data_IF_831392789979
#
_entry.id   IF_831392789979
#
_cell.length_a   1.000
_cell.length_b   1.000
_cell.length_c   1.000
_cell.angle_alpha   90.00
_cell.angle_beta   90.00
_cell.angle_gamma   90.00
#
_symmetry.space_group_name_H-M   'P 1'
#
loop_
_entity.id
_entity.type
_entity.pdbx_description
1 polymer ?
#
# COMPACT_ATOMS: atom_id res chain seq x y z
N UNK A 1 -50.73 -17.18 -30.25
CA UNK A 1 -49.83 -16.03 -30.93
C UNK A 1 -49.30 -14.75 -30.35
N UNK A 2 -50.24 -14.40 -28.97
CA UNK A 2 -49.50 -13.16 -28.01
C UNK A 2 -48.43 -13.83 -27.69
N UNK A 3 -48.63 -15.06 -27.39
CA UNK A 3 -47.10 -15.17 -25.96
C UNK A 3 -46.00 -15.66 -26.88
N UNK A 4 -45.73 -15.94 -28.24
CA UNK A 4 -45.21 -16.03 -29.41
C UNK A 4 -44.21 -14.78 -29.48
N UNK A 5 -45.14 -13.80 -29.63
CA UNK A 5 -44.66 -12.42 -30.52
C UNK A 5 -44.24 -11.72 -29.20
N UNK A 6 -44.40 -12.34 -27.95
CA UNK A 6 -43.46 -11.76 -26.84
C UNK A 6 -42.93 -12.41 -26.14
N UNK A 7 -42.41 -13.27 -26.62
CA UNK A 7 -41.14 -14.11 -26.41
C UNK A 7 -39.75 -13.42 -27.73
N UNK A 8 -40.75 -13.71 -28.52
CA UNK A 8 -39.63 -13.03 -29.37
C UNK A 8 -39.22 -11.63 -29.34
N UNK A 9 -40.34 -10.52 -29.10
CA UNK A 9 -39.93 -9.08 -28.67
C UNK A 9 -38.40 -9.30 -27.48
N UNK A 10 -38.98 -10.35 -26.51
CA UNK A 10 -38.15 -10.38 -25.38
C UNK A 10 -36.35 -10.62 -25.77
N UNK A 11 -36.27 -11.81 -26.61
CA UNK A 11 -35.17 -11.87 -27.37
C UNK A 11 -34.44 -11.03 -28.09
N UNK A 12 -35.21 -10.44 -28.71
CA UNK A 12 -34.58 -8.80 -29.93
C UNK A 12 -34.12 -7.82 -28.15
N UNK A 13 -34.94 -7.28 -27.48
CA UNK A 13 -34.46 -6.83 -26.86
C UNK A 13 -33.19 -7.26 -26.09
N UNK A 14 -32.76 -8.32 -25.41
CA UNK A 14 -31.84 -8.65 -24.93
C UNK A 14 -30.61 -8.58 -25.93
N UNK A 15 -31.10 -9.11 -27.31
CA UNK A 15 -30.11 -8.75 -28.29
C UNK A 15 -29.20 -7.50 -28.11
N UNK A 16 -30.26 -6.60 -28.51
CA UNK A 16 -29.96 -5.27 -28.19
C UNK A 16 -29.08 -4.74 -27.30
N UNK A 17 -29.56 -5.15 -26.49
CA UNK A 17 -28.87 -5.05 -24.81
C UNK A 17 -27.32 -5.15 -24.81
N UNK A 18 -27.30 -6.76 -25.12
CA UNK A 18 -26.12 -7.31 -25.65
C UNK A 18 -25.15 -6.75 -26.83
N UNK A 19 -25.77 -6.05 -27.67
CA UNK A 19 -24.42 -5.69 -28.83
C UNK A 19 -24.10 -4.34 -28.31
N UNK A 20 -25.37 -3.80 -27.49
CA UNK A 20 -24.81 -1.95 -26.34
C UNK A 20 -23.61 -2.32 -26.08
N UNK A 21 -23.67 -3.51 -25.26
CA UNK A 21 -22.10 -3.81 -23.88
C UNK A 21 -21.50 -4.32 -24.69
N UNK A 22 -21.67 -4.89 -25.64
CA UNK A 22 -20.11 -5.64 -26.66
C UNK A 22 -19.63 -4.03 -27.64
N UNK A 23 -20.59 -2.93 -27.63
CA UNK A 23 -19.86 -2.26 -28.54
C UNK A 23 -19.41 -1.31 -27.43
N UNK A 24 -20.29 -1.29 -26.17
CA UNK A 24 -19.38 0.09 -24.93
C UNK A 24 -18.21 -0.87 -24.76
N UNK A 25 -17.98 -2.56 -24.15
CA UNK A 25 -16.83 -2.64 -23.79
C UNK A 25 -15.67 -2.92 -24.99
N UNK A 26 -15.94 -3.04 -26.31
CA UNK A 26 -14.39 -2.35 -27.42
C UNK A 26 -14.53 -0.94 -27.49
N UNK A 27 -15.36 0.18 -27.68
CA UNK A 27 -15.19 1.28 -27.39
C UNK A 27 -13.97 1.65 -26.20
N UNK A 28 -14.38 1.46 -24.74
CA UNK A 28 -13.69 1.35 -23.92
C UNK A 28 -12.02 0.44 -23.72
N UNK A 29 -12.44 -0.62 -24.78
CA UNK A 29 -10.39 -1.28 -24.73
C UNK A 29 -10.20 -0.52 -25.57
N UNK A 30 -10.63 0.05 -26.94
CA UNK A 30 -9.75 0.96 -28.01
C UNK A 30 -9.28 2.32 -27.41
N UNK A 31 -9.68 3.15 -26.62
CA UNK A 31 -9.75 4.14 -25.87
C UNK A 31 -8.28 3.64 -24.85
N UNK A 32 -8.44 2.97 -24.08
CA UNK A 32 -7.30 2.49 -23.24
C UNK A 32 -6.06 2.12 -24.12
N UNK A 33 -6.06 1.63 -25.44
CA UNK A 33 -5.06 1.16 -26.34
C UNK A 33 -4.46 2.47 -27.32
N UNK A 34 -5.37 3.71 -26.98
CA UNK A 34 -5.00 4.57 -27.94
C UNK A 34 -4.16 5.58 -26.47
N UNK A 35 -5.10 5.71 -25.46
CA UNK A 35 -4.37 6.82 -24.48
C UNK A 35 -3.37 6.61 -23.19
N UNK A 36 -3.35 5.02 -22.95
CA UNK A 36 -2.61 4.17 -22.01
C UNK A 36 -3.35 3.86 -20.89
N UNK A 37 -4.77 5.16 -20.69
CA UNK A 37 -5.68 4.57 -19.80
C UNK A 37 -5.88 3.73 -19.27
N UNK A 38 -6.45 3.27 -17.84
CA UNK A 38 -6.53 2.11 -16.99
C UNK A 38 -8.51 2.31 -17.35
N UNK A 39 -9.31 1.30 -17.21
CA UNK A 39 -10.29 1.60 -17.00
C UNK A 39 -10.83 0.88 -15.49
N UNK A 40 -11.73 2.20 -14.77
CA UNK A 40 -11.97 1.54 -13.43
C UNK A 40 -13.51 2.87 -13.34
N UNK A 41 -14.62 2.02 -13.86
CA UNK A 41 -15.89 2.96 -14.18
C UNK A 41 -16.13 2.81 -12.27
N UNK A 42 -16.52 4.00 -12.02
CA UNK A 42 -17.30 4.52 -10.85
C UNK A 42 -19.42 5.13 -11.04
N UNK A 43 -19.83 3.94 -10.69
CA UNK A 43 -20.95 3.91 -10.83
C UNK A 43 -21.67 3.61 -9.66
N UNK A 44 -21.84 5.24 -9.12
CA UNK A 44 -22.41 5.64 -7.59
C UNK A 44 -21.85 4.96 -6.70
N UNK A 45 -20.43 4.51 -6.70
CA UNK A 45 -20.09 3.75 -5.45
C UNK A 45 -19.99 2.50 -5.78
N UNK A 46 -20.24 1.97 -7.54
CA UNK A 46 -19.67 0.72 -7.42
C UNK A 46 -18.64 0.89 -8.57
N UNK A 47 -17.42 0.37 -8.26
CA UNK A 47 -16.36 0.46 -8.71
C UNK A 47 -16.25 -1.05 -9.82
N UNK A 48 -16.14 -0.73 -10.87
CA UNK A 48 -16.01 -2.13 -11.68
C UNK A 48 -14.55 -1.62 -12.58
N UNK A 49 -13.88 -2.35 -12.20
CA UNK A 49 -12.45 -2.98 -13.28
C UNK A 49 -12.75 -3.31 -14.73
N UNK A 50 -11.75 -3.32 -15.28
CA UNK A 50 -11.38 -3.83 -16.93
C UNK A 50 -12.04 -5.15 -16.46
N UNK A 51 -11.87 -6.15 -15.89
CA UNK A 51 -11.72 -7.42 -15.13
C UNK A 51 -13.39 -7.25 -15.56
N UNK A 52 -14.09 -6.45 -14.56
CA UNK A 52 -16.01 -6.67 -14.22
C UNK A 52 -16.39 -6.07 -15.59
N UNK A 53 -16.14 -5.54 -16.61
CA UNK A 53 -16.35 -5.08 -17.59
C UNK A 53 -16.34 -6.09 -18.77
N UNK A 54 -15.38 -7.06 -18.97
CA UNK A 54 -15.36 -8.64 -18.94
C UNK A 54 -16.09 -9.24 -19.39
N UNK A 55 -16.53 -9.76 -18.13
CA UNK A 55 -16.48 -10.63 -16.78
C UNK A 55 -18.20 -10.23 -17.12
N UNK A 56 -19.27 -9.52 -16.99
CA UNK A 56 -20.37 -9.02 -17.87
C UNK A 56 -20.84 -9.87 -19.03
N UNK A 57 -19.65 -8.92 -20.09
CA UNK A 57 -19.73 -9.38 -21.45
C UNK A 57 -19.84 -11.23 -21.27
N UNK A 58 -18.98 -12.12 -20.57
CA UNK A 58 -18.67 -13.44 -20.37
C UNK A 58 -20.40 -13.76 -20.36
N UNK A 59 -20.67 -13.41 -19.21
CA UNK A 59 -22.37 -13.35 -18.71
C UNK A 59 -23.04 -13.62 -19.46
N UNK A 60 -23.10 -12.50 -20.25
CA UNK A 60 -24.15 -12.64 -21.49
C UNK A 60 -23.86 -13.12 -22.69
N UNK A 61 -22.49 -13.37 -22.75
CA UNK A 61 -21.88 -14.76 -23.90
C UNK A 61 -22.50 -16.11 -23.61
N UNK A 62 -21.92 -16.33 -22.39
CA UNK A 62 -22.41 -17.99 -22.04
C UNK A 62 -24.10 -17.83 -21.81
N UNK A 63 -25.05 -16.69 -21.13
CA UNK A 63 -26.65 -17.14 -21.77
C UNK A 63 -26.89 -17.04 -23.05
N UNK A 64 -26.13 -16.54 -23.87
CA UNK A 64 -26.60 -17.22 -25.37
C UNK A 64 -25.93 -18.08 -26.07
N UNK A 65 -24.62 -18.82 -25.26
CA UNK A 65 -24.37 -20.35 -25.58
C UNK A 65 -25.40 -21.40 -24.74
N UNK A 66 -26.13 -21.02 -23.79
CA UNK A 66 -27.22 -21.72 -23.30
C UNK A 66 -28.50 -21.93 -24.24
N UNK A 67 -28.85 -20.76 -24.37
CA UNK A 67 -29.57 -20.84 -25.75
C UNK A 67 -29.75 -21.23 -26.61
N UNK A 68 -28.68 -21.21 -27.62
CA UNK A 68 -28.16 -21.84 -28.17
C UNK A 68 -28.05 -23.48 -28.49
N UNK A 69 -27.74 -24.11 -27.34
CA UNK A 69 -27.45 -25.01 -26.98
C UNK A 69 -28.76 -25.89 -26.61
N UNK A 70 -29.45 -25.30 -25.79
CA UNK A 70 -30.78 -26.03 -25.62
C UNK A 70 -31.42 -25.44 -27.01
N UNK A 71 -32.02 -24.99 -28.00
CA UNK A 71 -32.43 -24.83 -29.50
C UNK A 71 -32.06 -26.21 -30.17
N UNK A 72 -30.50 -26.66 -30.58
CA UNK A 72 -30.26 -27.72 -30.77
C UNK A 72 -30.29 -28.56 -30.67
N UNK A 73 -30.52 -28.58 -29.36
CA UNK A 73 -30.52 -29.92 -28.65
C UNK A 73 -31.97 -30.80 -28.91
N UNK A 74 -32.96 -29.83 -28.98
CA UNK A 74 -34.31 -29.64 -29.36
C UNK A 74 -34.65 -30.28 -31.38
N UNK A 75 -33.18 -29.60 -31.49
CA UNK A 75 -33.66 -29.75 -33.07
C UNK A 75 -32.91 -30.74 -33.75
N UNK A 76 -31.81 -31.17 -32.91
CA UNK A 76 -30.95 -32.75 -33.46
C UNK A 76 -31.34 -33.40 -32.52
N UNK A 77 -31.46 -35.02 -33.46
CA UNK A 77 -31.94 -36.31 -32.52
C UNK A 77 -30.64 -37.33 -33.12
N UNK A 78 -29.80 -36.91 -33.89
CA UNK A 78 -28.72 -37.99 -34.13
C UNK A 78 -27.91 -38.13 -32.75
N UNK A 79 -27.20 -39.18 -32.83
CA UNK A 79 -26.59 -39.62 -31.81
C UNK A 79 -24.87 -39.05 -31.90
N UNK A 80 -24.32 -38.87 -32.70
CA UNK A 80 -23.40 -38.04 -33.12
C UNK A 80 -23.79 -36.49 -32.69
N UNK A 81 -24.95 -36.06 -33.07
CA UNK A 81 -25.05 -34.26 -32.92
C UNK A 81 -25.24 -34.10 -31.35
N UNK A 82 -25.96 -34.95 -30.12
CA UNK A 82 -25.82 -35.14 -29.00
C UNK A 82 -24.47 -35.77 -28.17
N UNK A 83 -23.72 -35.83 -28.63
CA UNK A 83 -22.20 -36.26 -28.15
C UNK A 83 -21.38 -34.77 -28.43
N UNK A 84 -21.74 -34.14 -29.67
CA UNK A 84 -21.66 -32.48 -29.58
C UNK A 84 -22.12 -31.60 -28.79
N UNK A 85 -22.85 -31.75 -28.55
CA UNK A 85 -23.84 -30.77 -27.68
C UNK A 85 -23.39 -31.54 -25.95
N UNK A 86 -23.32 -32.49 -25.90
CA UNK A 86 -22.30 -32.52 -24.05
C UNK A 86 -21.17 -32.43 -24.06
N UNK A 87 -20.36 -32.26 -25.16
CA UNK A 87 -18.89 -31.39 -25.55
C UNK A 87 -18.87 -30.08 -25.14
N UNK A 88 -19.63 -29.73 -26.15
CA UNK A 88 -20.40 -28.57 -25.91
C UNK A 88 -21.02 -27.59 -24.21
N UNK A 89 -21.39 -28.26 -23.75
CA UNK A 89 -21.82 -28.27 -22.08
C UNK A 89 -20.36 -28.09 -21.50
N UNK A 90 -20.04 -29.16 -22.08
CA UNK A 90 -18.52 -29.66 -20.61
C UNK A 90 -17.60 -28.15 -20.88
N UNK A 91 -17.61 -27.49 -22.46
CA UNK A 91 -16.60 -26.76 -22.77
C UNK A 91 -16.75 -25.45 -21.62
N UNK A 92 -18.47 -25.11 -22.14
CA UNK A 92 -19.15 -24.13 -21.44
C UNK A 92 -18.91 -23.81 -19.85
N UNK A 93 -19.33 -24.92 -19.50
CA UNK A 93 -18.50 -24.79 -17.58
C UNK A 93 -17.72 -24.86 -17.88
N UNK A 94 -16.50 -25.67 -17.88
CA UNK A 94 -15.41 -25.36 -17.36
C UNK A 94 -14.95 -24.13 -18.18
N UNK A 95 -15.09 -23.32 -19.19
CA UNK A 95 -14.69 -21.84 -19.85
C UNK A 95 -15.71 -21.01 -18.35
N UNK A 96 -16.55 -21.24 -18.19
CA UNK A 96 -17.29 -20.24 -17.14
C UNK A 96 -16.70 -20.92 -15.56
N UNK A 97 -16.33 -21.53 -15.38
CA UNK A 97 -15.71 -21.52 -13.83
C UNK A 97 -14.38 -20.96 -14.33
N UNK A 98 -13.24 -21.08 -14.87
CA UNK A 98 -12.38 -20.55 -15.34
C UNK A 98 -12.44 -18.76 -15.61
N UNK A 99 -13.27 -18.39 -16.04
CA UNK A 99 -13.73 -17.12 -16.28
C UNK A 99 -13.71 -16.44 -14.96
N UNK A 100 -14.71 -17.48 -14.17
CA UNK A 100 -14.97 -16.88 -13.20
C UNK A 100 -14.16 -17.12 -12.05
N UNK A 101 -13.21 -17.74 -11.78
CA UNK A 101 -11.94 -18.00 -11.13
C UNK A 101 -10.91 -16.70 -11.03
N UNK A 102 -10.91 -16.41 -12.70
CA UNK A 102 -9.71 -15.19 -13.20
C UNK A 102 -10.60 -14.20 -12.79
N UNK A 103 -12.04 -13.80 -13.19
CA UNK A 103 -12.94 -12.36 -12.02
C UNK A 103 -12.79 -12.39 -10.44
N UNK A 104 -12.52 -13.51 -10.10
CA UNK A 104 -12.70 -13.55 -8.35
C UNK A 104 -11.34 -13.26 -8.54
N UNK A 105 -9.89 -13.90 -8.80
CA UNK A 105 -8.78 -13.86 -8.55
C UNK A 105 -8.39 -11.87 -8.40
N UNK A 106 -9.07 -11.61 -9.98
CA UNK A 106 -8.67 -9.79 -9.76
C UNK A 106 -9.37 -8.84 -8.97
N UNK A 107 -10.45 -9.49 -8.65
CA UNK A 107 -11.39 -8.67 -7.49
C UNK A 107 -11.21 -8.98 -5.81
N UNK A 108 -10.27 -10.35 -5.60
CA UNK A 108 -9.83 -10.13 -4.43
C UNK A 108 -8.41 -9.78 -4.54
N UNK A 109 -8.01 -10.03 -5.20
CA UNK A 109 -6.30 -8.92 -5.16
C UNK A 109 -6.31 -7.70 -4.89
N UNK A 110 -7.35 -6.69 -5.92
CA UNK A 110 -6.96 -5.12 -6.10
C UNK A 110 -8.50 -4.66 -5.48
N UNK A 111 -7.86 -3.71 -4.48
CA UNK A 111 -9.06 -2.95 -4.28
C UNK A 111 -8.88 -1.43 -4.21
N UNK A 112 -9.97 -0.72 -4.94
CA UNK A 112 -9.35 0.82 -5.02
C UNK A 112 -10.22 1.64 -3.82
N UNK A 113 -9.43 2.58 -3.42
CA UNK A 113 -9.86 3.82 -2.58
C UNK A 113 -9.87 5.04 -3.41
N UNK A 114 -10.62 6.10 -3.29
CA UNK A 114 -11.22 6.98 -3.77
C UNK A 114 -10.81 8.23 -2.78
N UNK A 115 -10.11 9.32 -3.02
CA UNK A 115 -9.66 10.52 -1.75
C UNK A 115 -10.03 11.71 -2.71
N UNK A 116 -11.11 12.64 -2.22
CA UNK A 116 -11.43 13.63 -3.48
C UNK A 116 -10.32 14.85 -2.48
N UNK A 117 -9.69 15.85 -3.49
CA UNK A 117 -9.00 16.76 -2.77
C UNK A 117 -9.79 17.47 -2.05
N UNK A 118 -9.31 19.18 -1.46
CA UNK A 118 -10.39 19.45 -0.63
C UNK A 118 -11.08 20.84 -1.51
N UNK A 119 -10.47 20.87 -2.38
CA UNK A 119 -11.09 21.58 -3.56
C UNK A 119 -11.95 21.31 -4.54
N UNK A 120 -11.97 19.93 -4.61
CA UNK A 120 -13.05 19.35 -5.05
C UNK A 120 -12.46 18.91 -6.98
N UNK A 121 -11.08 19.31 -7.27
CA UNK A 121 -11.10 19.44 -8.59
C UNK A 121 -10.76 17.90 -8.84
N UNK A 122 -9.25 17.60 -8.05
CA UNK A 122 -8.67 16.25 -8.54
C UNK A 122 -9.26 14.91 -7.21
N UNK A 123 -9.32 14.04 -8.17
CA UNK A 123 -9.58 12.55 -7.06
C UNK A 123 -8.48 11.77 -7.48
N UNK A 124 -7.78 11.36 -6.51
CA UNK A 124 -6.94 10.26 -5.91
C UNK A 124 -7.51 8.98 -6.49
N UNK A 125 -7.06 7.87 -6.81
CA UNK A 125 -7.33 6.19 -6.91
C UNK A 125 -6.56 6.07 -6.53
N UNK A 126 -6.69 4.98 -5.39
CA UNK A 126 -5.33 4.52 -5.12
C UNK A 126 -5.50 2.85 -4.93
N UNK A 127 -5.03 1.81 -6.23
CA UNK A 127 -5.45 0.26 -6.16
C UNK A 127 -4.47 0.00 -5.16
N UNK A 128 -4.59 -0.88 -4.52
CA UNK A 128 -3.99 -1.66 -3.22
C UNK A 128 -4.52 -2.91 -3.92
N UNK A 129 -3.12 -3.95 -4.49
CA UNK A 129 -3.03 -5.00 -4.70
C UNK A 129 -2.81 -6.16 -3.33
N UNK A 130 -2.90 -6.82 -3.00
CA UNK A 130 -2.78 -7.75 -2.02
C UNK A 130 -3.09 -9.29 -2.80
N UNK A 131 -2.24 -10.30 -2.24
CA UNK A 131 -1.77 -11.29 -2.46
C UNK A 131 -0.64 -12.26 -2.15
N UNK A 132 -1.43 -12.94 -0.85
CA UNK A 132 -0.15 -13.58 0.08
C UNK A 132 0.93 -13.12 0.86
N UNK A 133 1.93 -12.76 0.22
CA UNK A 133 2.68 -12.43 0.60
C UNK A 133 3.38 -11.15 -0.40
N UNK A 134 2.85 -10.69 -1.22
CA UNK A 134 3.13 -9.62 -2.17
C UNK A 134 1.89 -8.65 -2.09
N UNK A 135 2.34 -7.36 -1.86
CA UNK A 135 1.15 -6.06 -1.44
C UNK A 135 2.10 -4.67 -2.12
N UNK A 136 1.13 -4.34 -3.20
CA UNK A 136 1.27 -3.28 -3.62
C UNK A 136 0.51 -2.58 -4.04
N UNK A 137 0.95 -1.06 -4.05
CA UNK A 137 -0.08 0.15 -3.73
C UNK A 137 0.16 1.45 -4.53
N UNK A 138 -0.97 1.40 -5.97
CA UNK A 138 -0.20 2.06 -7.02
C UNK A 138 -1.42 3.60 -6.95
N UNK A 139 -0.93 4.51 -6.97
CA UNK A 139 -1.19 5.73 -7.37
C UNK A 139 -2.27 5.99 -8.54
N UNK A 140 -3.38 6.59 -9.16
CA UNK A 140 -4.32 6.73 -10.25
C UNK A 140 -4.59 8.26 -9.70
N UNK A 141 -4.27 9.10 -11.11
CA UNK A 141 -5.31 10.07 -10.95
C UNK A 141 -7.55 10.07 -11.86
N UNK A 142 -8.27 9.97 -11.01
CA UNK A 142 -9.35 9.97 -12.00
C UNK A 142 -9.59 11.55 -12.92
N UNK A 143 -9.81 10.80 -14.60
CA UNK A 143 -9.82 11.77 -15.21
C UNK A 143 -11.64 12.11 -15.48
N UNK A 144 -11.85 10.81 -15.63
CA UNK A 144 -13.33 10.73 -15.63
C UNK A 144 -14.34 9.92 -15.11
N UNK A 145 -15.34 9.87 -15.25
CA UNK A 145 -16.12 8.29 -14.16
C UNK A 145 -15.93 6.91 -14.69
N UNK A 146 -15.23 6.82 -16.19
CA UNK A 146 -15.04 5.63 -16.39
C UNK A 146 -13.04 5.19 -16.53
N UNK A 147 -12.14 6.22 -16.67
CA UNK A 147 -10.72 5.97 -16.64
C UNK A 147 -10.37 6.76 -15.58
N UNK A 148 -9.09 6.18 -15.43
CA UNK A 148 -8.24 6.48 -14.38
C UNK A 148 -6.63 6.47 -15.17
N UNK A 149 -5.75 7.52 -14.90
CA UNK A 149 -4.61 7.43 -15.64
C UNK A 149 -3.59 7.52 -14.26
N UNK A 150 -2.62 6.70 -15.29
CA UNK A 150 -1.34 6.04 -13.48
C UNK A 150 -0.94 7.32 -12.94
N UNK A 151 -0.34 7.33 -12.25
CA UNK A 151 0.59 8.69 -12.01
C UNK A 151 1.89 8.19 -12.06
N UNK A 152 2.57 6.85 -12.11
CA UNK A 152 3.23 6.61 -12.00
C UNK A 152 4.42 6.16 -10.73
N UNK A 153 3.62 6.74 -9.67
CA UNK A 153 4.21 6.22 -7.85
C UNK A 153 3.39 4.76 -7.58
N UNK A 154 4.35 3.92 -7.20
CA UNK A 154 3.66 2.58 -6.83
C UNK A 154 4.65 2.70 -5.58
N UNK A 155 4.04 1.81 -4.81
CA UNK A 155 4.82 1.75 -2.77
C UNK A 155 4.79 0.23 -2.74
N UNK A 156 5.46 -0.56 -2.52
CA UNK A 156 5.10 -1.81 -2.43
C UNK A 156 5.62 -2.22 -0.61
N UNK A 157 4.63 -2.84 0.13
CA UNK A 157 4.70 -3.48 1.54
C UNK A 157 5.09 -4.36 1.21
N UNK A 158 6.49 -5.10 1.08
CA UNK A 158 7.00 -6.54 0.66
C UNK A 158 6.31 -7.37 1.63
N UNK A 159 5.42 -7.56 2.26
CA UNK A 159 5.00 -8.19 3.17
C UNK A 159 3.22 -8.66 3.11
N UNK A 160 2.74 -8.57 1.89
CA UNK A 160 1.77 -8.77 1.84
C UNK A 160 0.56 -8.25 2.57
N UNK A 161 0.88 -6.91 3.59
CA UNK A 161 0.43 -6.50 4.04
C UNK A 161 -0.84 -5.27 3.69
N UNK A 162 -2.23 -5.10 3.60
CA UNK A 162 -3.02 -4.46 3.04
C UNK A 162 -2.50 -3.00 4.01
N UNK A 163 -1.71 -1.51 3.82
CA UNK A 163 -2.46 -0.52 4.81
C UNK A 163 -3.28 0.08 4.54
N UNK A 164 -3.83 0.56 3.46
CA UNK A 164 -5.00 1.43 3.22
C UNK A 164 -6.21 0.53 3.41
N UNK A 165 -6.84 -1.06 3.81
CA UNK A 165 -7.76 -1.76 3.99
C UNK A 165 -7.28 -1.73 5.90
N UNK A 166 -6.37 -1.89 6.35
CA UNK A 166 -5.93 -1.61 7.78
C UNK A 166 -6.08 -0.02 8.21
N UNK A 167 -6.13 1.11 7.47
CA UNK A 167 -6.09 1.98 8.09
C UNK A 167 -5.00 2.97 8.63
N UNK A 168 -4.01 1.99 7.63
CA UNK A 168 -2.42 2.31 8.27
C UNK A 168 -1.90 3.19 7.00
N UNK A 169 -2.54 4.30 6.86
CA UNK A 169 -2.03 5.40 5.54
C UNK A 169 -2.50 6.80 6.24
N UNK A 170 -1.56 8.04 5.51
CA UNK A 170 -1.97 9.42 5.58
C UNK A 170 -1.93 9.65 4.31
N UNK A 171 -2.94 10.79 4.36
CA UNK A 171 -2.96 11.86 3.19
C UNK A 171 -2.86 13.53 3.22
N UNK A 172 -2.20 14.22 2.41
CA UNK A 172 -2.19 14.88 3.00
C UNK A 172 -2.17 16.10 1.54
N UNK A 173 -2.88 16.75 1.23
CA UNK A 173 -3.05 17.98 0.24
C UNK A 173 -2.75 19.40 0.13
N UNK A 174 -2.09 19.46 -0.69
CA UNK A 174 -1.23 20.64 -1.20
C UNK A 174 -1.92 21.55 -2.29
N UNK A 175 -3.06 21.75 -2.40
CA UNK A 175 -3.77 22.88 -3.86
C UNK A 175 -3.50 21.39 -4.96
N UNK A 176 -2.25 21.21 -5.98
CA UNK A 176 -2.77 20.26 -6.82
C UNK A 176 -1.34 18.55 -6.58
N UNK A 177 -0.75 18.74 -5.56
CA UNK A 177 0.33 18.01 -4.62
C UNK A 177 -0.52 17.29 -3.94
N UNK A 178 -0.70 16.34 -3.68
CA UNK A 178 -0.14 14.89 -3.20
C UNK A 178 0.67 14.27 -2.23
N UNK A 179 0.68 14.31 -1.08
CA UNK A 179 1.37 13.78 0.03
C UNK A 179 0.93 12.35 0.61
N UNK A 180 0.71 11.52 -0.64
CA UNK A 180 0.48 10.19 0.36
C UNK A 180 1.78 9.24 0.94
N UNK A 181 1.25 8.61 2.15
CA UNK A 181 2.42 7.98 2.52
C UNK A 181 1.69 6.69 3.17
N UNK A 182 2.00 5.00 3.26
CA UNK A 182 1.57 4.24 3.76
C UNK A 182 2.93 3.92 4.69
N UNK A 183 2.36 2.60 5.58
CA UNK A 183 2.72 2.05 6.66
C UNK A 183 3.41 1.23 6.42
N UNK A 184 4.55 0.46 6.58
CA UNK A 184 5.07 -1.04 6.49
C UNK A 184 5.03 -1.54 7.38
N UNK A 185 4.12 -2.44 7.75
CA UNK A 185 4.05 -2.92 9.42
C UNK A 185 4.66 -3.89 9.21
N UNK A 186 4.86 -5.03 8.56
CA UNK A 186 5.42 -6.22 8.54
C UNK A 186 6.76 -6.59 7.89
N UNK A 187 7.16 -5.26 6.99
CA UNK A 187 8.66 -5.60 7.08
C UNK A 187 9.60 -3.69 7.33
N UNK A 188 9.53 -3.20 6.31
CA UNK A 188 10.48 -1.99 7.48
C UNK A 188 10.18 -1.18 8.44
N UNK A 189 8.53 -1.03 8.95
CA UNK A 189 8.38 -0.37 9.85
C UNK A 189 8.30 1.04 9.70
N UNK A 190 8.60 1.36 8.51
CA UNK A 190 8.61 3.31 8.02
C UNK A 190 7.61 3.39 7.50
N UNK A 191 7.38 4.87 7.29
CA UNK A 191 6.65 5.10 5.91
C UNK A 191 7.21 5.22 4.47
N UNK A 192 6.73 4.80 3.41
CA UNK A 192 6.89 5.08 2.29
C UNK A 192 5.72 6.29 1.77
N UNK A 193 6.57 7.52 1.72
CA UNK A 193 6.11 8.68 1.36
C UNK A 193 5.69 8.71 0.09
N UNK A 194 5.07 8.67 -0.63
CA UNK A 194 5.00 9.38 -2.29
C UNK A 194 4.13 11.00 -2.17
N UNK A 195 5.35 11.71 -2.84
CA UNK A 195 4.39 13.14 -3.35
C UNK A 195 4.10 12.86 -4.72
N UNK A 196 3.03 13.21 -5.20
CA UNK A 196 2.51 13.34 -6.92
C UNK A 196 2.12 14.47 -6.99
N UNK A 197 2.39 15.11 -7.97
CA UNK A 197 1.67 16.57 -8.74
C UNK A 197 0.71 16.46 -9.70
N UNK A 198 -0.76 16.80 -9.41
CA UNK A 198 -1.57 16.22 -10.36
C UNK A 198 -2.18 17.01 -11.23
N UNK A 199 -2.39 17.05 -12.84
CA UNK A 199 -2.59 17.72 -13.60
C UNK A 199 -1.75 18.50 -14.46
N UNK A 200 -0.40 17.84 -14.06
CA UNK A 200 1.15 18.24 -14.49
C UNK A 200 1.82 17.54 -15.33
N UNK A 201 1.95 17.58 -16.81
CA UNK A 201 2.60 16.84 -17.74
C UNK A 201 3.73 16.33 -17.17
N UNK A 202 4.42 16.74 -16.68
CA UNK A 202 5.71 16.77 -15.94
C UNK A 202 5.70 16.87 -14.63
N UNK A 203 5.24 14.91 -14.59
CA UNK A 203 5.53 14.49 -12.66
C UNK A 203 6.89 13.56 -12.07
N UNK A 204 6.91 15.03 -10.86
CA UNK A 204 8.22 14.69 -10.49
C UNK A 204 7.66 13.85 -8.97
N UNK A 205 7.55 12.37 -8.92
CA UNK A 205 7.47 11.27 -8.33
C UNK A 205 8.37 11.37 -7.83
N UNK A 206 8.42 11.47 -6.26
CA UNK A 206 9.26 11.31 -5.35
C UNK A 206 8.96 10.04 -3.95
N UNK A 207 9.83 9.27 -3.65
CA UNK A 207 9.79 8.39 -2.77
C UNK A 207 10.71 8.84 -1.84
N UNK A 208 10.22 8.82 -0.42
CA UNK A 208 10.58 9.52 1.16
C UNK A 208 10.69 8.49 1.67
N UNK A 209 11.22 7.49 2.25
CA UNK A 209 10.93 6.62 3.40
C UNK A 209 11.22 7.41 4.89
N UNK A 210 10.55 7.23 5.49
CA UNK A 210 10.20 8.08 6.96
C UNK A 210 10.58 7.17 7.74
N UNK A 211 11.73 6.61 8.56
CA UNK A 211 11.78 5.97 9.81
C UNK A 211 11.38 6.77 11.30
N UNK A 212 9.70 6.56 10.92
CA UNK A 212 9.21 7.23 12.20
C UNK A 212 7.78 6.40 12.78
N UNK A 213 8.37 5.92 14.19
CA UNK A 213 6.71 5.31 14.65
C UNK A 213 5.82 6.13 14.85
N UNK A 214 5.74 7.36 14.52
CA UNK A 214 4.83 9.03 14.49
C UNK A 214 4.44 8.44 13.33
N UNK A 215 3.28 9.55 12.78
CA UNK A 215 3.00 10.13 11.55
C UNK A 215 3.67 11.01 10.67
N UNK A 216 3.70 11.26 9.50
CA UNK A 216 4.43 11.62 8.60
C UNK A 216 4.40 13.16 9.16
N UNK A 217 5.45 14.15 9.35
CA UNK A 217 4.92 15.69 9.69
C UNK A 217 5.96 15.75 8.71
N UNK A 218 5.01 15.96 7.56
CA UNK A 218 5.92 17.11 6.41
C UNK A 218 5.94 18.51 6.75
N UNK A 219 7.47 19.08 6.57
CA UNK A 219 7.49 20.64 6.98
C UNK A 219 7.05 21.00 5.89
N UNK A 220 6.41 22.55 6.04
CA UNK A 220 6.54 23.11 4.93
C UNK A 220 7.54 23.96 4.12
N UNK A 221 8.03 23.36 2.94
CA UNK A 221 9.43 23.85 2.43
C UNK A 221 8.84 24.87 1.89
N UNK A 222 9.11 26.45 2.17
CA UNK A 222 8.52 27.63 1.51
C UNK A 222 9.58 27.58 -0.04
N UNK A 223 8.89 27.57 -0.79
CA UNK A 223 9.52 27.71 -2.45
C UNK A 223 10.68 29.42 -2.36
N UNK A 224 11.36 28.76 -2.61
CA UNK A 224 12.13 30.26 -3.04
C UNK A 224 13.56 29.38 -4.28
N UNK A 225 12.86 30.36 -5.34
CA UNK A 225 13.63 29.43 -6.43
C UNK A 225 15.17 29.83 -6.82
N UNK A 226 16.41 28.31 -7.45
CA UNK A 226 17.44 29.09 -8.35
C UNK A 226 18.12 27.34 -8.25
N UNK A 227 18.82 27.60 -9.60
CA UNK A 227 18.73 26.47 -10.24
C UNK A 227 19.24 25.19 -10.43
N UNK A 228 19.35 24.14 -11.16
CA UNK A 228 19.76 22.81 -11.05
C UNK A 228 21.13 22.54 -10.82
N UNK A 229 21.56 21.89 -10.20
CA UNK A 229 22.93 20.83 -10.47
C UNK A 229 23.04 20.17 -9.03
N UNK A 230 23.37 18.48 -9.67
CA UNK A 230 24.15 17.58 -9.34
C UNK A 230 23.98 16.66 -8.07
N UNK A 231 23.28 15.45 -8.35
CA UNK A 231 23.93 13.95 -7.69
C UNK A 231 24.78 14.35 -6.15
N UNK A 232 24.03 14.60 -5.36
CA UNK A 232 24.44 13.96 -3.73
C UNK A 232 23.90 13.49 -2.48
N UNK A 233 24.26 12.20 -2.54
CA UNK A 233 24.79 11.14 -1.41
C UNK A 233 23.87 11.76 -0.32
N UNK A 234 22.98 11.04 0.19
CA UNK A 234 22.30 10.75 1.61
C UNK A 234 23.23 10.97 2.28
N UNK A 235 22.81 12.30 2.81
CA UNK A 235 23.73 12.19 3.88
C UNK A 235 23.07 11.76 5.29
N UNK A 236 23.89 10.68 5.73
CA UNK A 236 23.47 9.86 7.30
C UNK A 236 23.08 11.02 7.93
N UNK A 237 22.22 10.78 9.19
CA UNK A 237 21.80 11.16 10.19
C UNK A 237 22.86 11.54 11.34
N UNK A 238 22.95 12.16 11.74
CA UNK A 238 24.36 12.62 12.74
C UNK A 238 23.19 11.42 14.01
N UNK A 239 24.20 11.20 14.79
CA UNK A 239 23.71 10.21 16.02
C UNK A 239 23.16 11.00 17.05
N UNK A 240 23.24 12.59 16.93
CA UNK A 240 22.41 13.38 18.00
C UNK A 240 21.15 14.09 16.84
N UNK A 241 21.32 14.21 15.44
CA UNK A 241 20.03 14.52 14.82
C UNK A 241 18.88 13.41 15.34
N UNK A 242 19.14 12.00 15.47
CA UNK A 242 18.17 10.94 15.91
C UNK A 242 17.50 11.53 17.15
N UNK A 243 18.77 11.50 18.19
CA UNK A 243 18.38 12.15 19.53
C UNK A 243 17.49 13.30 20.02
N UNK A 244 17.32 14.50 18.90
CA UNK A 244 16.59 15.76 18.86
C UNK A 244 15.15 15.01 18.69
N UNK A 245 15.11 14.07 18.21
CA UNK A 245 13.44 13.67 17.89
C UNK A 245 12.95 12.69 18.67
N UNK A 246 13.75 12.83 19.96
CA UNK A 246 13.35 11.88 21.50
C UNK A 246 13.10 12.49 22.32
N UNK A 247 11.97 12.45 23.14
CA UNK A 247 11.62 12.92 24.85
C UNK A 247 12.78 12.17 25.51
N UNK A 248 12.98 13.27 26.68
CA UNK A 248 13.53 13.03 27.26
C UNK A 248 12.85 12.12 28.91
N UNK A 249 11.56 12.42 28.57
CA UNK A 249 10.73 11.46 29.71
C UNK A 249 11.15 10.16 28.82
N UNK A 250 11.62 9.72 27.82
CA UNK A 250 11.80 8.22 27.72
C UNK A 250 13.32 7.52 27.67
N UNK A 251 13.67 8.39 28.44
CA UNK A 251 14.79 8.32 28.86
C UNK A 251 15.14 7.71 30.31
N UNK A 252 15.66 6.10 30.60
CA UNK A 252 16.33 5.87 31.89
C UNK A 252 16.95 6.78 32.60
N UNK A 253 16.32 7.58 33.13
CA UNK A 253 17.70 8.48 33.76
C UNK A 253 18.66 7.77 35.33
N UNK A 254 19.72 7.61 35.42
CA UNK A 254 20.61 7.13 36.38
C UNK A 254 20.25 7.71 37.52
N UNK A 255 19.81 7.10 38.75
CA UNK A 255 20.01 7.85 39.92
C UNK A 255 21.00 8.44 40.70
N UNK A 256 20.69 9.67 41.14
CA UNK A 256 21.74 11.10 41.84
C UNK A 256 22.76 11.16 40.19
N UNK A 257 22.34 11.25 38.97
CA UNK A 257 23.24 11.71 37.95
C UNK A 257 22.23 12.58 37.56
N UNK A 258 23.27 12.90 36.18
CA UNK A 258 22.72 13.90 34.73
C UNK A 258 22.55 12.92 33.64
N UNK A 259 23.38 11.74 33.90
CA UNK A 259 23.30 10.36 32.95
C UNK A 259 21.73 9.67 32.72
N UNK A 260 21.49 9.01 31.44
CA UNK A 260 20.44 7.76 31.49
C UNK A 260 21.15 7.60 29.88
N UNK A 261 19.46 6.55 29.71
CA UNK A 261 19.81 5.44 28.91
C UNK A 261 18.87 6.18 28.17
N UNK A 262 18.55 5.97 26.75
CA UNK A 262 17.27 6.01 25.98
C UNK A 262 17.54 4.89 24.68
N UNK A 263 16.04 4.12 24.96
CA UNK A 263 15.81 3.31 23.29
C UNK A 263 15.75 4.16 22.35
N UNK A 264 16.67 4.06 21.16
CA UNK A 264 16.50 3.96 20.50
C UNK A 264 15.81 3.87 19.13
N UNK A 265 15.89 2.49 19.22
CA UNK A 265 15.22 1.35 18.39
C UNK A 265 14.91 -0.29 18.79
N UNK A 266 13.90 -0.80 18.64
CA UNK A 266 13.82 -2.25 18.98
C UNK A 266 13.36 -3.30 18.20
N UNK A 267 14.39 -3.84 17.79
CA UNK A 267 14.08 -5.08 16.99
C UNK A 267 13.81 -6.28 17.41
N UNK A 268 12.82 -6.99 17.16
CA UNK A 268 12.76 -8.27 18.20
C UNK A 268 12.99 -8.32 19.64
N UNK A 269 13.85 -9.25 20.10
CA UNK A 269 14.38 -9.34 21.54
C UNK A 269 15.23 -8.40 22.03
N UNK A 270 15.49 -7.47 21.20
CA UNK A 270 16.85 -6.82 20.75
C UNK A 270 16.14 -5.13 21.06
N UNK A 271 17.11 -3.92 22.30
CA UNK A 271 16.76 -2.79 21.76
C UNK A 271 18.42 -2.07 21.63
N UNK A 272 18.19 -0.90 21.07
CA UNK A 272 19.77 0.13 20.98
C UNK A 272 19.46 0.87 21.69
N UNK A 273 20.50 1.15 22.24
CA UNK A 273 20.20 2.00 23.69
C UNK A 273 21.61 3.27 23.30
N UNK A 274 21.41 4.32 23.20
CA UNK A 274 22.01 5.41 23.71
C UNK A 274 22.02 5.86 25.17
N UNK A 275 24.14 6.23 25.50
CA UNK A 275 23.91 6.42 26.49
C UNK A 275 24.04 7.78 26.07
N UNK A 276 23.67 8.91 26.92
CA UNK A 276 23.06 10.29 27.38
C UNK A 276 23.21 10.85 28.35
N UNK A 277 23.94 12.16 28.07
CA UNK A 277 23.98 13.59 29.29
C UNK A 277 22.69 14.56 29.37
N UNK A 278 22.03 14.54 30.16
CA UNK A 278 20.78 15.36 30.20
C UNK A 278 20.93 16.64 30.90
N UNK A 279 21.46 17.67 30.16
CA UNK A 279 21.86 19.31 30.57
C UNK A 279 20.31 19.77 30.23
N UNK A 280 19.93 20.77 30.58
CA UNK A 280 18.72 21.76 30.58
C UNK A 280 17.70 21.56 29.79
N UNK A 281 17.00 20.34 30.14
CA UNK A 281 16.48 19.17 29.30
C UNK A 281 16.63 18.99 27.93
N UNK A 282 17.89 19.08 27.66
CA UNK A 282 18.54 18.74 25.85
C UNK A 282 19.39 17.74 26.43
N UNK A 283 18.70 15.98 25.54
CA UNK A 283 19.84 15.02 25.52
C UNK A 283 20.85 15.28 24.56
N UNK A 284 22.51 15.11 24.94
CA UNK A 284 23.43 14.74 24.80
C UNK A 284 24.00 13.48 24.52
N UNK A 285 24.09 13.49 23.29
CA UNK A 285 24.79 12.08 22.92
C UNK A 285 26.18 11.76 23.22
N UNK A 286 26.06 10.53 23.79
CA UNK A 286 28.07 10.20 24.64
C UNK A 286 28.31 9.35 23.84
N UNK A 287 27.55 8.09 24.08
CA UNK A 287 28.31 6.99 23.35
C UNK A 287 26.96 5.62 22.93
N UNK A 288 27.15 4.73 22.38
CA UNK A 288 26.11 3.39 22.30
C UNK A 288 26.59 2.82 23.60
N UNK A 289 25.38 2.24 23.84
CA UNK A 289 25.29 1.09 24.59
C UNK A 289 26.18 -0.03 24.74
N UNK A 290 26.99 -1.06 25.74
CA UNK A 290 27.61 -2.34 24.64
C UNK A 290 26.89 -3.25 24.80
N UNK A 291 25.62 -3.12 25.20
CA UNK A 291 24.45 -4.29 24.95
C UNK A 291 23.38 -4.40 24.38
N UNK A 292 22.53 -4.80 23.70
CA UNK A 292 21.41 -4.77 22.85
C UNK A 292 20.01 -5.50 23.85
N UNK A 293 20.64 -6.06 24.82
CA UNK A 293 18.98 -6.57 25.69
C UNK A 293 18.17 -5.83 25.97
N UNK A 294 16.64 -5.68 26.24
CA UNK A 294 15.41 -5.61 26.50
C UNK A 294 15.59 -4.80 27.68
N UNK A 295 16.25 -4.53 28.49
CA UNK A 295 15.98 -3.90 29.94
C UNK A 295 17.42 -4.07 30.49
N UNK A 296 17.32 -2.27 31.27
CA UNK A 296 18.84 -1.91 31.60
C UNK A 296 18.39 -1.10 32.61
N UNK A 297 19.52 -1.42 33.52
CA UNK A 297 19.68 -0.53 34.49
C UNK A 297 20.91 0.28 34.50
N UNK A 298 20.47 1.02 35.03
CA UNK A 298 21.94 1.88 35.29
C UNK A 298 22.53 2.40 36.86
N UNK A 299 23.55 2.97 37.40
CA UNK A 299 23.74 3.07 38.80
C UNK A 299 25.08 3.48 38.65
N UNK A 300 25.38 4.51 39.47
CA UNK A 300 26.57 5.04 39.57
C UNK A 300 27.46 5.21 41.30
N UNK A 301 28.74 5.12 41.15
CA UNK A 301 29.53 4.73 42.37
C UNK A 301 29.77 6.05 42.91
N UNK A 302 30.27 5.94 44.45
CA UNK A 302 30.87 6.94 44.73
C UNK A 302 31.96 7.88 44.19
N UNK A 303 32.53 6.96 43.34
CA UNK A 303 33.52 7.65 42.81
C UNK A 303 33.87 7.86 41.03
N UNK A 304 32.27 7.83 41.04
CA UNK A 304 32.38 7.87 39.74
C UNK A 304 31.95 7.27 38.54
N UNK A 305 32.22 5.71 38.54
CA UNK A 305 32.07 4.72 37.86
C UNK A 305 30.83 4.18 37.24
N UNK A 306 30.20 4.14 36.39
CA UNK A 306 28.78 3.98 36.20
C UNK A 306 29.13 2.91 35.53
N UNK A 307 28.06 2.12 36.15
CA UNK A 307 27.52 0.05 36.19
C UNK A 307 26.17 0.44 35.43
N UNK A 308 26.40 -0.02 34.23
CA UNK A 308 25.30 -0.49 33.61
C UNK A 308 24.78 -2.56 33.61
N UNK A 309 23.20 -2.47 33.79
CA UNK A 309 23.44 -4.15 34.04
C UNK A 309 22.30 -4.09 32.81
N UNK A 310 22.49 -5.44 32.03
CA UNK A 310 21.43 -5.91 30.90
C UNK A 310 20.83 -7.07 31.17
N UNK A 311 19.42 -6.83 30.92
CA UNK A 311 18.87 -8.13 31.67
C UNK A 311 18.20 -8.86 29.86
N UNK A 312 18.43 -10.10 29.82
CA UNK A 312 17.97 -10.54 28.49
C UNK A 312 16.56 -11.22 28.37
N UNK A 313 15.85 -11.56 27.84
CA UNK A 313 14.58 -12.37 27.71
C UNK A 313 14.72 -13.60 28.55
N UNK A 314 15.42 -14.29 28.48
CA UNK A 314 15.45 -15.61 29.51
C UNK A 314 16.03 -14.75 31.14
N UNK A 315 15.95 -13.66 31.44
CA UNK A 315 16.64 -13.23 32.61
C UNK A 315 18.04 -13.63 33.01
N UNK A 316 19.01 -13.79 31.90
CA UNK A 316 20.29 -13.88 32.13
C UNK A 316 20.86 -12.35 32.23
N UNK A 317 21.63 -11.92 33.35
CA UNK A 317 21.94 -10.91 33.38
C UNK A 317 24.06 -10.47 32.97
N UNK A 318 24.22 -9.19 32.30
CA UNK A 318 25.18 -9.09 31.81
C UNK A 318 25.73 -7.59 32.40
N UNK A 319 26.93 -7.39 33.08
CA UNK A 319 27.22 -6.03 33.80
C UNK A 319 28.68 -5.21 32.79
N UNK A 320 28.54 -4.07 32.66
CA UNK A 320 29.16 -3.62 32.15
C UNK A 320 29.89 -1.97 32.52
N UNK A 321 30.91 -1.79 32.94
CA UNK A 321 31.50 -0.13 33.68
C UNK A 321 32.02 0.09 32.80
N UNK A 322 32.17 1.63 33.16
CA UNK A 322 32.58 3.40 32.37
C UNK A 322 33.06 4.13 33.37
N UNK A 323 34.79 3.68 33.52
CA UNK A 323 35.58 4.49 34.37
C UNK A 323 36.00 6.04 33.43
N UNK A 324 35.52 6.31 32.41
CA UNK A 324 35.13 7.49 31.51
C UNK A 324 34.07 7.89 30.94
N UNK A 325 33.14 8.36 31.99
CA UNK A 325 31.59 8.87 31.70
C UNK A 325 30.66 8.04 30.57
N UNK A 326 31.26 6.56 30.72
CA UNK A 326 30.23 6.38 29.44
C UNK A 326 30.87 6.49 27.87
N UNK A 327 32.08 6.99 28.32
CA UNK A 327 32.40 6.68 25.96
C UNK A 327 33.20 5.53 26.28
N UNK A 328 33.15 4.86 26.84
CA UNK A 328 33.71 3.13 26.57
C UNK A 328 33.51 2.43 27.76
N UNK A 329 33.05 1.03 27.60
CA UNK A 329 32.76 0.13 28.23
C UNK A 329 33.49 -1.13 28.37
N UNK A 330 33.57 -1.43 29.84
CA UNK A 330 34.32 -3.04 30.10
C UNK A 330 33.60 -3.91 30.35
N UNK A 331 33.64 -5.19 30.24
CA UNK A 331 32.87 -6.21 30.95
C UNK A 331 33.73 -6.72 31.84
#
# INVERSE_FOLDING_TARGET
MEKEKYNKIKTYILLVITLIWLAFSMILLLIKSRTGYRILIDLCGLQLSQGGVLFILLLMVAAWLIFFLKTFWKKYSSKFARVFLVIGWIILIVGFLFGSLIFLGDYLVNSYYTFISPDKKHTLVVDEASLLLSANVSLFERINPLFIEDLGAETSPDDGFSPISAGKYWIKWDGNRVNFAVFDEHGTRTWDVVKVSLGDSDRDVKHESLNSNGKPIVYEKNDTPTPPTNDTIQKSLTKQEILDGLSVENAIIIPKSNYGLIEVDRAMGRSLWYFIRIEDNRMIFISEAPDTDPKVAGEIDSEGIIHLRFTDINNNQTKYESINQGKTWKN
#
